data_IF_577764405255
#
_entry.id   IF_577764405255
#
_cell.length_a   1.000
_cell.length_b   1.000
_cell.length_c   1.000
_cell.angle_alpha   90.00
_cell.angle_beta   90.00
_cell.angle_gamma   90.00
#
_symmetry.space_group_name_H-M   'P 1'
#
loop_
_entity.id
_entity.type
_entity.pdbx_description
1 polymer ?
#
# COMPACT_ATOMS: atom_id res chain seq x y z
N UNK A 1 9.31 -17.01 -8.79
CA UNK A 1 9.55 -16.22 -7.64
C UNK A 1 8.10 -15.33 -7.49
N UNK A 2 7.84 -15.47 -6.01
CA UNK A 2 6.54 -14.75 -5.90
C UNK A 2 7.10 -13.62 -5.28
N UNK A 3 6.32 -12.64 -5.42
CA UNK A 3 6.05 -11.38 -4.46
C UNK A 3 5.18 -11.42 -3.93
N UNK A 4 4.45 -11.65 -2.29
CA UNK A 4 3.50 -11.34 -1.76
C UNK A 4 3.88 -9.59 -1.29
N UNK A 5 2.30 -8.83 -2.03
CA UNK A 5 2.26 -7.60 -1.35
C UNK A 5 0.87 -7.16 -0.73
N UNK A 6 0.64 -6.29 0.31
CA UNK A 6 -0.38 -5.99 1.16
C UNK A 6 -0.97 -4.58 0.77
N UNK A 7 -1.57 -4.01 1.44
CA UNK A 7 -2.49 -2.61 1.73
C UNK A 7 -1.46 -1.45 1.45
N UNK A 8 -0.33 -1.23 2.37
CA UNK A 8 0.94 -0.35 1.73
C UNK A 8 1.76 -0.43 1.02
N UNK A 9 2.01 -1.30 0.17
CA UNK A 9 2.16 -1.39 -1.46
C UNK A 9 1.20 -0.64 -2.28
N UNK A 10 0.05 -0.48 -2.14
CA UNK A 10 -1.11 -0.31 -3.05
C UNK A 10 -1.01 1.44 -2.68
N UNK A 11 -0.98 1.56 -1.54
CA UNK A 11 -1.09 3.34 -0.78
C UNK A 11 0.25 3.98 -0.96
N UNK A 12 0.93 3.35 -1.30
CA UNK A 12 2.74 3.61 -1.42
C UNK A 12 2.98 4.07 -2.94
N UNK A 13 1.94 3.04 -3.80
CA UNK A 13 1.84 3.43 -5.71
C UNK A 13 0.83 4.45 -5.14
N UNK A 14 -0.11 4.60 -4.77
CA UNK A 14 -0.87 5.86 -5.08
C UNK A 14 -0.53 7.13 -5.09
N UNK A 15 -0.17 7.03 -3.71
CA UNK A 15 1.06 8.55 -3.44
C UNK A 15 2.13 8.25 -3.09
N UNK A 16 2.82 7.57 -4.57
CA UNK A 16 3.59 8.50 -5.18
C UNK A 16 5.36 8.05 -4.03
N UNK A 17 5.14 7.49 -3.49
CA UNK A 17 6.08 7.05 -2.62
C UNK A 17 6.73 5.92 -3.25
N UNK A 18 6.40 4.54 -3.77
CA UNK A 18 6.81 3.73 -4.92
C UNK A 18 6.59 4.00 -5.99
N UNK A 19 7.57 3.03 -6.65
CA UNK A 19 7.73 2.95 -8.28
C UNK A 19 6.71 2.39 -8.71
N UNK A 20 5.87 2.80 -10.01
CA UNK A 20 5.26 1.72 -10.64
C UNK A 20 5.76 0.58 -10.39
N UNK A 21 4.31 -0.54 -10.51
CA UNK A 21 4.18 -1.85 -10.72
C UNK A 21 4.81 -2.80 -11.84
N UNK A 22 4.41 -1.78 -12.86
CA UNK A 22 5.98 -2.17 -14.47
C UNK A 22 7.20 -2.41 -14.08
N UNK A 23 7.86 -1.39 -13.00
CA UNK A 23 9.48 -1.09 -13.13
C UNK A 23 9.78 -2.63 -12.04
N UNK A 24 9.11 -3.25 -11.16
CA UNK A 24 9.24 -4.07 -10.10
C UNK A 24 8.79 -5.41 -11.02
N UNK A 25 7.90 -5.45 -12.02
CA UNK A 25 7.71 -6.39 -12.79
C UNK A 25 8.51 -6.84 -13.60
N UNK A 26 9.12 -5.90 -14.52
CA UNK A 26 10.39 -5.77 -15.47
C UNK A 26 11.82 -6.33 -14.60
N UNK A 27 12.13 -6.12 -13.63
CA UNK A 27 13.45 -6.25 -13.02
C UNK A 27 13.68 -7.50 -12.41
N UNK A 28 13.09 -8.40 -12.05
CA UNK A 28 12.93 -9.62 -11.64
C UNK A 28 11.85 -10.50 -12.70
N UNK A 29 12.13 -11.05 -14.24
CA UNK A 29 11.35 -12.10 -14.79
C UNK A 29 11.92 -13.50 -13.98
N UNK A 30 11.02 -14.39 -14.57
CA UNK A 30 9.85 -14.65 -13.82
C UNK A 30 9.26 -13.99 -12.69
N UNK A 31 8.56 -12.62 -12.22
CA UNK A 31 8.29 -12.67 -11.27
C UNK A 31 6.34 -12.50 -11.04
N UNK A 32 6.06 -13.22 -10.35
CA UNK A 32 4.45 -13.42 -10.05
C UNK A 32 4.14 -13.06 -8.78
N UNK A 33 3.23 -11.65 -8.98
CA UNK A 33 2.75 -10.38 -7.92
C UNK A 33 1.35 -11.45 -7.24
N UNK A 34 1.19 -11.75 -6.35
CA UNK A 34 0.67 -11.67 -5.49
C UNK A 34 -0.17 -11.00 -4.27
N UNK A 35 -1.68 -10.87 -4.18
CA UNK A 35 -2.22 -10.04 -3.43
C UNK A 35 -3.40 -10.45 -2.51
N UNK A 36 -3.54 -10.30 -0.75
CA UNK A 36 -4.86 -10.79 -0.94
C UNK A 36 -5.66 -9.42 -1.07
N UNK A 37 -7.07 -10.13 -1.55
CA UNK A 37 -8.09 -9.37 -1.82
C UNK A 37 -8.49 -8.82 -0.58
N UNK A 38 -8.34 -9.16 0.74
CA UNK A 38 -8.83 -7.95 1.99
C UNK A 38 -7.65 -6.65 1.75
N UNK A 39 -6.68 -6.86 1.29
CA UNK A 39 -6.11 -5.78 1.38
C UNK A 39 -6.41 -4.70 0.43
N UNK A 40 -6.97 -5.19 -0.56
CA UNK A 40 -7.68 -3.99 -1.90
C UNK A 40 -9.06 -3.65 -0.54
N UNK A 41 -9.65 -4.15 0.12
CA UNK A 41 -10.86 -3.10 1.20
C UNK A 41 -9.97 -2.51 1.45
N UNK A 42 -9.52 -2.91 2.62
CA UNK A 42 -8.07 -1.95 3.21
C UNK A 42 -7.90 -0.42 2.71
N UNK A 43 -7.22 -0.49 1.04
CA UNK A 43 -6.66 0.41 0.76
C UNK A 43 -7.91 1.26 0.46
N UNK A 44 -8.79 0.54 -0.02
CA UNK A 44 -10.12 1.70 -0.38
C UNK A 44 -10.61 2.42 0.74
N UNK A 45 -10.75 1.41 2.55
CA UNK A 45 -10.98 2.15 3.71
C UNK A 45 -10.12 3.47 3.64
N UNK A 46 -8.71 2.95 3.29
CA UNK A 46 -7.17 4.37 3.62
C UNK A 46 -7.64 5.39 2.98
N UNK A 47 -8.16 5.19 1.30
CA UNK A 47 -8.18 6.22 0.23
C UNK A 47 -9.44 6.88 0.82
N UNK A 48 -10.48 6.21 1.02
CA UNK A 48 -11.77 6.85 1.77
C UNK A 48 -11.36 7.69 2.65
N UNK A 49 -10.46 7.09 3.53
CA UNK A 49 -9.87 8.29 5.10
C UNK A 49 -9.33 9.50 4.57
N UNK A 50 -8.32 9.15 3.91
CA UNK A 50 -7.30 10.45 3.19
C UNK A 50 -8.56 11.44 2.27
N UNK A 51 -9.46 10.73 1.76
CA UNK A 51 -10.23 11.81 0.47
C UNK A 51 -11.22 12.65 1.64
N UNK A 52 -11.51 12.21 3.26
CA UNK A 52 -12.43 12.98 4.02
C UNK A 52 -11.08 13.39 4.47
N UNK A 53 -9.97 13.47 5.19
CA UNK A 53 -8.78 14.39 5.80
C UNK A 53 -8.81 15.12 4.87
N UNK A 54 -8.58 15.09 2.67
CA UNK A 54 -7.95 16.40 2.52
C UNK A 54 -10.14 17.50 2.15
N UNK A 55 -10.54 17.16 1.90
CA UNK A 55 -11.92 17.39 2.08
C UNK A 55 -12.07 18.91 3.48
N UNK A 56 -11.55 18.46 4.56
CA UNK A 56 -11.65 18.43 5.67
C UNK A 56 -10.59 20.33 5.59
N UNK A 57 -9.33 19.74 4.90
CA UNK A 57 -8.66 20.81 4.26
C UNK A 57 -8.35 21.77 3.41
N UNK A 58 -9.53 21.12 2.88
CA UNK A 58 -9.95 22.22 1.49
C UNK A 58 -11.11 23.01 3.05
N UNK A 59 -11.94 22.79 3.31
CA UNK A 59 -12.67 23.55 3.65
C UNK A 59 -12.30 24.96 5.11
N UNK A 60 -10.89 24.30 5.56
CA UNK A 60 -10.55 25.15 6.15
C UNK A 60 -9.33 26.56 5.62
N UNK A 61 -9.17 26.03 4.42
CA UNK A 61 -8.48 26.78 3.50
C UNK A 61 -9.48 27.97 3.02
N UNK A 62 -10.54 27.51 2.42
CA UNK A 62 -11.80 28.09 2.20
C UNK A 62 -12.07 28.96 3.48
N UNK A 63 -12.44 29.09 4.69
CA UNK A 63 -12.83 29.80 5.41
C UNK A 63 -11.29 30.60 5.63
N UNK A 64 -10.07 30.52 5.57
CA UNK A 64 -8.67 31.24 5.72
C UNK A 64 -9.10 32.21 4.27
N UNK A 65 -9.32 32.07 3.03
CA UNK A 65 -9.15 32.57 1.84
C UNK A 65 -10.46 33.54 2.14
N UNK A 66 -11.51 33.31 2.42
CA UNK A 66 -12.91 33.86 3.21
C UNK A 66 -12.54 35.13 3.82
N UNK A 67 -11.60 34.82 4.86
CA UNK A 67 -11.12 35.63 5.97
C UNK A 67 -10.18 37.11 5.30
N UNK A 68 -8.94 36.20 4.60
CA UNK A 68 -8.27 37.26 3.84
C UNK A 68 -8.95 38.13 2.83
N UNK A 69 -9.80 37.59 1.87
CA UNK A 69 -10.93 38.32 1.25
C UNK A 69 -11.49 39.48 1.86
N UNK A 70 -11.71 39.82 2.85
CA UNK A 70 -12.49 41.26 3.64
C UNK A 70 -11.57 41.83 4.09
N UNK A 71 -9.88 41.54 4.53
CA UNK A 71 -8.79 42.46 4.28
C UNK A 71 -8.19 43.14 3.33
N UNK A 72 -8.98 44.47 2.92
CA UNK A 72 -8.10 44.93 1.87
C UNK A 72 -6.94 45.73 2.10
N UNK A 73 -6.66 46.26 3.49
CA UNK A 73 -5.64 46.94 3.86
C UNK A 73 -4.58 46.98 4.33
N UNK A 74 -4.11 45.27 4.50
CA UNK A 74 -3.14 44.53 4.54
C UNK A 74 -2.01 44.04 3.29
N UNK A 75 -1.03 44.62 2.90
CA UNK A 75 -0.24 43.95 2.02
C UNK A 75 0.20 42.02 2.30
N UNK A 76 0.42 42.33 3.39
CA UNK A 76 0.60 40.46 3.95
C UNK A 76 -1.02 39.98 3.54
N UNK A 77 -2.42 40.25 3.79
CA UNK A 77 -3.08 39.79 3.65
C UNK A 77 -3.37 39.13 2.17
N UNK A 78 -3.25 40.14 1.14
CA UNK A 78 -3.37 40.11 -0.35
C UNK A 78 -1.55 39.03 -0.34
N UNK A 79 -1.10 38.78 0.12
CA UNK A 79 -0.18 37.94 -0.59
C UNK A 79 -0.45 36.49 -0.27
N UNK A 80 -0.59 36.31 1.10
CA UNK A 80 -1.26 35.05 1.91
C UNK A 80 -2.63 34.44 0.65
N UNK A 81 -3.70 35.66 0.59
CA UNK A 81 -4.56 35.04 -0.30
C UNK A 81 -4.17 34.35 -1.52
N UNK A 82 -3.23 34.85 -1.91
CA UNK A 82 -2.94 34.53 -3.58
C UNK A 82 -2.21 32.91 -3.11
N UNK A 83 -1.39 32.83 -2.52
CA UNK A 83 -0.91 31.73 -2.09
C UNK A 83 -1.54 30.85 -1.41
N UNK A 84 -3.15 30.98 -0.66
CA UNK A 84 -4.16 30.05 -0.50
C UNK A 84 -4.70 29.44 -1.68
N UNK A 85 -4.97 30.69 -2.26
CA UNK A 85 -6.09 30.14 -3.68
C UNK A 85 -5.27 29.35 -4.54
N UNK A 86 -4.10 29.48 -5.03
CA UNK A 86 -2.93 28.79 -5.66
C UNK A 86 -2.96 27.25 -5.11
N UNK A 87 -2.53 27.60 -3.60
CA UNK A 87 -2.20 26.07 -3.04
C UNK A 87 -3.76 24.97 -2.91
N UNK A 88 -5.16 25.90 -2.68
CA UNK A 88 -6.06 25.47 -2.64
C UNK A 88 -6.23 24.21 -4.55
N UNK A 89 -5.49 25.55 -5.17
CA UNK A 89 -5.93 24.20 -7.01
C UNK A 89 -4.94 23.66 -6.83
N UNK A 90 -3.39 23.29 -6.44
CA UNK A 90 -2.84 22.55 -6.50
C UNK A 90 -2.68 21.35 -5.54
N UNK A 91 -3.48 21.52 -4.24
CA UNK A 91 -4.54 20.39 -3.23
C UNK A 91 -5.41 19.71 -4.36
N UNK A 92 -6.22 19.98 -5.04
CA UNK A 92 -7.16 19.32 -6.00
C UNK A 92 -6.61 18.29 -7.02
N UNK A 93 -5.31 18.86 -7.16
CA UNK A 93 -4.78 18.34 -8.54
C UNK A 93 -3.99 16.62 -7.83
N UNK A 94 -3.52 17.26 -6.69
CA UNK A 94 -2.82 16.16 -5.58
C UNK A 94 -3.84 15.07 -5.28
N UNK A 95 -5.36 15.50 -4.74
CA UNK A 95 -6.03 14.18 -4.90
C UNK A 95 -6.74 13.61 -5.47
N UNK A 96 -6.32 14.14 -7.06
CA UNK A 96 -6.90 13.44 -8.34
C UNK A 96 -5.74 12.50 -8.88
N UNK A 97 -4.44 12.98 -8.73
CA UNK A 97 -3.33 11.92 -8.94
C UNK A 97 -3.39 10.94 -7.93
N UNK A 98 -3.44 11.20 -6.81
CA UNK A 98 -3.62 9.89 -5.81
C UNK A 98 -4.62 8.95 -6.06
N UNK A 99 -5.90 9.40 -6.46
CA UNK A 99 -7.51 8.75 -6.57
C UNK A 99 -7.01 8.13 -8.52
N UNK A 100 -6.23 8.56 -9.30
CA UNK A 100 -6.15 8.40 -10.62
C UNK A 100 -4.55 7.25 -10.49
N UNK A 101 -3.73 7.16 -9.73
CA UNK A 101 -2.77 5.89 -9.81
C UNK A 101 -3.64 4.99 -8.86
N UNK A 102 -4.19 4.70 -7.72
CA UNK A 102 -4.95 3.76 -7.28
C UNK A 102 -5.83 3.27 -8.03
N UNK A 103 -6.28 3.70 -8.89
CA UNK A 103 -7.06 2.98 -9.99
C UNK A 103 -6.83 2.90 -11.43
N UNK A 104 -5.72 3.34 -11.52
CA UNK A 104 -4.42 2.66 -12.85
C UNK A 104 -4.14 1.49 -12.33
N UNK A 105 -3.67 1.35 -10.71
CA UNK A 105 -3.17 0.59 -9.95
C UNK A 105 -3.69 -0.41 -10.38
N UNK A 106 -5.17 -0.66 -9.39
CA UNK A 106 -5.94 -2.00 -9.40
C UNK A 106 -6.24 -2.41 -11.01
N UNK A 107 -6.30 -1.93 -12.06
CA UNK A 107 -6.38 -2.33 -13.50
C UNK A 107 -5.26 -2.72 -13.81
N UNK A 108 -4.46 -2.28 -13.88
CA UNK A 108 -2.88 -3.44 -14.18
C UNK A 108 -2.69 -4.45 -13.27
N UNK A 109 -3.28 -4.30 -12.02
CA UNK A 109 -3.47 -5.42 -10.97
C UNK A 109 -4.10 -6.76 -11.76
N UNK A 110 -5.58 -6.15 -11.94
CA UNK A 110 -6.58 -7.00 -12.09
C UNK A 110 -6.32 -8.30 -13.54
N UNK A 111 -5.45 -7.85 -14.24
CA UNK A 111 -4.60 -8.16 -15.38
C UNK A 111 -3.11 -9.37 -14.81
N UNK A 112 -2.75 -9.13 -14.08
CA UNK A 112 -1.02 -9.63 -13.66
C UNK A 112 -0.77 -10.28 -12.41
N UNK A 113 -1.50 -10.15 -11.37
CA UNK A 113 -1.75 -10.31 -10.11
C UNK A 113 -2.75 -11.41 -10.09
N UNK A 114 -1.54 -12.35 -9.10
CA UNK A 114 -2.45 -13.41 -8.21
C UNK A 114 -3.50 -13.06 -7.29
N UNK A 115 -4.88 -13.06 -7.48
CA UNK A 115 -5.67 -12.29 -6.13
C UNK A 115 -6.06 -13.98 -5.01
N UNK A 116 -5.42 -13.44 -4.16
CA UNK A 116 -5.67 -14.09 -2.64
C UNK A 116 -6.58 -13.93 -1.72
N UNK A 117 -7.50 -15.32 -1.99
CA UNK A 117 -9.30 -15.18 -1.16
C UNK A 117 -8.81 -15.84 -0.21
N UNK A 118 -9.86 -15.12 0.94
CA UNK A 118 -9.82 -15.23 2.18
C UNK A 118 -11.09 -16.38 2.12
N UNK A 119 -10.50 -17.68 2.58
CA UNK A 119 -11.19 -18.88 2.75
C UNK A 119 -12.09 -18.83 4.66
N UNK A 120 -12.90 -19.07 4.42
CA UNK A 120 -13.62 -19.42 6.08
C UNK A 120 -12.37 -20.44 7.09
N UNK A 121 -11.58 -20.96 6.17
CA UNK A 121 -10.31 -22.00 7.50
C UNK A 121 -9.26 -20.90 7.53
N UNK A 122 -9.18 -20.08 6.43
CA UNK A 122 -7.81 -18.68 6.87
C UNK A 122 -8.52 -17.97 7.75
N UNK A 123 -10.10 -17.35 7.75
CA UNK A 123 -10.35 -17.00 9.26
C UNK A 123 -10.42 -17.21 10.28
N UNK A 124 -11.00 -18.76 10.30
CA UNK A 124 -10.25 -19.11 12.06
C UNK A 124 -9.28 -19.02 12.05
N UNK A 125 -8.99 -19.79 11.68
CA UNK A 125 -7.01 -19.50 12.06
C UNK A 125 -6.63 -17.93 12.27
N UNK A 126 -7.02 -17.03 11.29
CA UNK A 126 -6.26 -15.77 11.80
C UNK A 126 -7.23 -15.27 13.21
N UNK A 127 -8.14 -16.28 13.54
CA UNK A 127 -8.84 -15.76 14.98
C UNK A 127 -8.11 -16.17 16.02
N UNK A 128 -7.98 -17.55 15.88
CA UNK A 128 -7.40 -18.70 16.63
C UNK A 128 -5.66 -18.30 17.03
N UNK A 129 -5.19 -17.81 16.08
CA UNK A 129 -3.63 -17.81 16.18
C UNK A 129 -3.70 -16.70 15.96
N UNK A 130 -3.43 -15.61 16.91
CA UNK A 130 -3.03 -14.47 16.22
C UNK A 130 -1.50 -13.64 16.81
N UNK A 131 -1.07 -13.30 15.43
CA UNK A 131 0.68 -13.40 15.39
C UNK A 131 0.87 -12.38 15.30
N UNK A 132 -0.21 -11.35 14.92
CA UNK A 132 0.06 -9.77 15.38
C UNK A 132 -0.72 -9.22 16.22
N UNK A 133 -0.77 -8.98 17.03
CA UNK A 133 -1.90 -8.33 18.19
C UNK A 133 -1.92 -7.17 18.50
N UNK A 134 -3.13 -6.91 18.31
CA UNK A 134 -3.84 -5.69 18.37
C UNK A 134 -4.61 -5.44 16.77
N UNK A 135 -4.11 -6.08 15.66
CA UNK A 135 -4.18 -5.97 14.18
C UNK A 135 -4.81 -6.61 13.53
N UNK A 136 -6.34 -7.04 13.15
CA UNK A 136 -7.16 -8.60 12.61
C UNK A 136 -6.46 -8.45 11.44
N UNK A 137 -6.60 -6.96 10.78
CA UNK A 137 -6.78 -7.26 9.46
C UNK A 137 -5.55 -7.31 8.89
N UNK A 138 -4.10 -6.96 9.41
CA UNK A 138 -2.90 -7.30 9.26
C UNK A 138 -2.51 -9.19 9.86
N UNK A 139 -3.07 -9.33 10.84
CA UNK A 139 -3.23 -11.06 11.11
C UNK A 139 -3.59 -11.74 10.11
N UNK A 140 -5.00 -11.17 9.37
CA UNK A 140 -5.97 -12.02 8.50
C UNK A 140 -5.19 -11.64 6.84
N UNK A 141 -4.22 -11.00 7.05
CA UNK A 141 -3.47 -10.57 5.54
C UNK A 141 -1.95 -11.96 5.60
N UNK A 142 -1.39 -11.80 6.88
CA UNK A 142 -0.79 -12.63 7.22
C UNK A 142 -0.82 -14.33 6.71
N UNK A 143 -2.02 -14.38 7.55
CA UNK A 143 -2.56 -15.52 7.34
C UNK A 143 -3.29 -16.07 5.89
N UNK A 144 -3.65 -15.48 5.28
CA UNK A 144 -3.74 -15.32 4.04
C UNK A 144 -2.97 -15.81 3.22
N UNK A 145 -1.31 -15.00 2.94
CA UNK A 145 -0.22 -14.92 2.21
C UNK A 145 0.37 -16.34 2.89
N UNK A 146 0.39 -17.08 4.40
CA UNK A 146 0.61 -18.28 5.03
C UNK A 146 0.49 -19.06 3.87
N UNK A 147 -1.14 -19.85 4.21
CA UNK A 147 -1.97 -20.62 3.28
C UNK A 147 -1.26 -20.34 2.22
N UNK A 148 -1.66 -19.74 1.23
CA UNK A 148 -1.32 -19.65 -0.47
C UNK A 148 0.20 -20.33 -0.25
N UNK A 149 1.27 -19.86 0.15
CA UNK A 149 2.70 -19.83 0.38
C UNK A 149 2.59 -21.62 0.47
N UNK A 150 1.83 -22.26 1.38
CA UNK A 150 2.11 -23.48 1.43
C UNK A 150 1.41 -24.52 0.19
N UNK A 151 0.65 -24.11 -0.10
CA UNK A 151 -0.14 -24.45 -1.30
C UNK A 151 0.38 -25.14 -2.31
N UNK A 152 1.35 -23.90 -3.03
CA UNK A 152 2.46 -23.53 -4.03
C UNK A 152 3.60 -24.05 -4.33
N UNK A 153 3.74 -24.51 -5.16
CA UNK A 153 5.40 -25.09 -5.23
C UNK A 153 6.76 -24.34 -5.22
N UNK A 154 7.71 -25.46 -4.87
CA UNK A 154 9.07 -24.87 -4.19
C UNK A 154 9.21 -23.98 -4.88
N UNK A 155 9.82 -22.44 -4.85
CA UNK A 155 10.47 -21.76 -5.35
C UNK A 155 10.24 -20.39 -4.73
N UNK A 156 11.42 -19.24 -5.06
CA UNK A 156 11.94 -18.26 -3.78
C UNK A 156 10.28 -17.42 -3.96
N UNK A 157 9.92 -17.35 -2.51
CA UNK A 157 9.07 -16.60 -1.97
C UNK A 157 9.43 -15.47 -0.94
N UNK A 158 8.79 -14.24 -1.47
CA UNK A 158 9.01 -13.21 -1.01
C UNK A 158 7.88 -12.05 -0.21
N UNK A 159 8.12 -11.50 0.76
CA UNK A 159 6.55 -10.73 1.58
C UNK A 159 7.11 -9.43 1.62
N UNK A 160 6.65 -8.10 0.83
CA UNK A 160 6.87 -6.40 1.11
C UNK A 160 5.76 -6.10 1.34
N UNK A 161 6.08 -5.63 2.38
CA UNK A 161 5.63 -4.46 3.43
C UNK A 161 6.56 -3.25 4.14
N UNK A 162 5.67 -1.90 4.16
CA UNK A 162 6.32 -1.03 5.32
C UNK A 162 6.08 -1.40 6.64
N UNK A 163 5.06 -1.70 6.81
CA UNK A 163 4.63 -1.98 7.85
C UNK A 163 5.33 -3.08 8.74
N UNK A 164 6.72 -2.42 9.21
CA UNK A 164 7.55 -3.26 9.91
C UNK A 164 7.28 -3.38 11.55
N UNK A 165 6.31 -2.29 11.94
CA UNK A 165 5.70 -2.54 13.33
C UNK A 165 5.28 -3.90 13.68
N UNK A 166 4.53 -4.50 12.62
CA UNK A 166 3.57 -5.51 12.41
C UNK A 166 3.79 -6.86 11.80
N UNK A 167 4.98 -6.66 10.98
CA UNK A 167 5.73 -7.59 10.12
C UNK A 167 7.01 -7.97 10.75
N UNK A 168 7.88 -7.07 11.07
CA UNK A 168 9.22 -7.64 11.76
C UNK A 168 8.89 -8.14 13.43
N UNK A 169 8.01 -8.73 14.04
CA UNK A 169 7.97 -9.18 15.56
C UNK A 169 8.12 -10.47 14.90
N UNK A 170 9.20 -11.30 16.40
CA UNK A 170 9.57 -12.49 16.78
C UNK A 170 8.71 -13.65 15.70
N UNK A 171 7.41 -13.55 16.18
CA UNK A 171 6.42 -14.39 15.23
C UNK A 171 5.89 -14.53 14.37
N UNK A 172 5.75 -13.34 13.55
CA UNK A 172 5.50 -13.36 12.44
C UNK A 172 7.05 -13.79 11.29
N UNK A 173 8.13 -13.39 11.94
CA UNK A 173 9.23 -13.68 11.20
C UNK A 173 9.36 -15.19 11.60
N UNK A 174 9.24 -15.65 11.88
CA UNK A 174 9.15 -17.36 12.19
C UNK A 174 8.27 -18.05 11.71
N UNK A 175 6.95 -17.13 11.40
CA UNK A 175 5.95 -17.74 10.19
C UNK A 175 6.05 -18.10 9.10
N UNK A 176 6.67 -16.74 8.85
CA UNK A 176 7.16 -16.67 7.24
C UNK A 176 8.40 -17.07 6.69
N UNK A 177 9.57 -17.73 7.65
CA UNK A 177 10.70 -19.00 7.08
C UNK A 177 9.81 -19.56 7.08
N UNK A 178 9.36 -20.22 8.30
CA UNK A 178 8.98 -21.23 8.21
C UNK A 178 8.04 -22.05 6.71
N UNK A 179 7.28 -20.86 6.29
CA UNK A 179 6.84 -21.23 5.58
C UNK A 179 7.90 -20.90 3.67
N UNK A 180 9.32 -20.76 4.01
CA UNK A 180 9.55 -20.11 3.22
C UNK A 180 9.54 -19.16 2.71
N UNK A 181 9.06 -17.70 3.46
CA UNK A 181 9.05 -16.61 2.82
C UNK A 181 9.98 -15.77 3.29
N UNK A 182 10.79 -15.02 1.99
CA UNK A 182 11.70 -13.74 3.05
C UNK A 182 11.18 -12.52 2.79
N UNK A 183 11.15 -11.82 4.28
CA UNK A 183 10.59 -10.69 4.29
C UNK A 183 11.35 -9.26 3.78
N UNK A 184 10.56 -8.25 3.22
CA UNK A 184 11.35 -7.35 2.88
C UNK A 184 10.64 -6.10 3.35
N UNK A 185 10.99 -4.99 4.02
CA UNK A 185 10.78 -3.59 4.32
C UNK A 185 10.55 -2.57 2.96
N UNK A 186 11.21 -2.73 2.15
CA UNK A 186 11.76 -1.96 1.02
C UNK A 186 12.06 -2.64 0.09
N UNK A 187 11.19 -2.34 -1.36
CA UNK A 187 11.41 -2.51 -2.94
C UNK A 187 12.94 -2.92 -2.77
N UNK A 188 13.79 -1.91 -3.04
CA UNK A 188 15.05 -1.84 -3.05
C UNK A 188 15.52 -3.47 -2.80
N UNK A 189 15.44 -3.50 -1.48
CA UNK A 189 16.62 -4.80 -1.02
C UNK A 189 15.21 -6.09 -1.50
N UNK A 190 14.74 -5.95 -1.77
CA UNK A 190 13.78 -7.16 -2.71
C UNK A 190 14.45 -7.02 -4.16
N UNK A 191 14.88 -6.06 -5.25
CA UNK A 191 15.22 -6.05 -6.09
C UNK A 191 16.51 -6.60 -6.27
N UNK A 192 17.48 -5.83 -5.41
CA UNK A 192 19.26 -6.38 -4.94
C UNK A 192 19.05 -8.08 -4.64
N UNK A 193 18.06 -8.68 -3.97
CA UNK A 193 17.55 -10.17 -3.38
C UNK A 193 17.40 -10.68 -4.70
N UNK A 194 16.37 -10.08 -5.49
CA UNK A 194 15.78 -11.01 -7.02
C UNK A 194 16.51 -11.21 -7.81
N UNK A 195 17.42 -10.17 -8.20
CA UNK A 195 18.58 -10.34 -9.19
C UNK A 195 19.31 -11.25 -9.01
N UNK A 196 19.81 -11.76 -7.44
CA UNK A 196 20.83 -12.26 -7.30
C UNK A 196 19.86 -14.09 -7.49
N UNK A 197 18.95 -14.12 -7.34
CA UNK A 197 18.27 -15.45 -7.58
C UNK A 197 18.48 -15.80 -9.03
N UNK A 198 18.92 -17.37 -9.22
CA UNK A 198 19.55 -18.12 -10.44
C UNK A 198 18.19 -17.62 -11.09
N UNK A 199 17.85 -17.52 -12.33
CA UNK A 199 17.11 -17.37 -13.27
C UNK A 199 17.16 -18.39 -14.39
N UNK A 200 16.48 -19.58 -13.50
CA UNK A 200 16.17 -20.71 -14.53
C UNK A 200 14.75 -21.19 -14.09
N UNK A 201 13.96 -21.37 -15.00
CA UNK A 201 14.08 -22.05 -16.15
C UNK A 201 12.61 -21.80 -17.19
#
# INVERSE_FOLDING_TARGET
MILYVETNFLMAVATGRESNVQDLLKAIPPLVLALPTISIMEAFSALEADIKGRKEFDRQLEQQIGQLRRDNTSHNASSLLMSLEQAKIQHAGLVNDVQGRMFELLRELSSKATWLDTSPRILLEAVETELIEGEPTDNLILHTILHHSQQYAPGPKAFLSENTRSFEQPDVKNALVASGIKFFSRSRSFLEWGSRQPSGF
#
